data_IF_310055420160
#
_entry.id   IF_310055420160
#
_cell.length_a   1.000
_cell.length_b   1.000
_cell.length_c   1.000
_cell.angle_alpha   90.00
_cell.angle_beta   90.00
_cell.angle_gamma   90.00
#
_symmetry.space_group_name_H-M   'P 1'
#
loop_
_entity.id
_entity.type
_entity.pdbx_description
1 polymer ?
#
# COMPACT_ATOMS: atom_id res chain seq x y z
N UNK A 1 35.99 42.27 32.90
CA UNK A 1 35.51 41.16 32.81
C UNK A 1 34.08 40.91 31.90
N UNK A 2 34.15 41.38 30.56
CA UNK A 2 32.72 41.89 29.56
C UNK A 2 32.27 40.37 29.68
N UNK A 3 31.43 39.67 29.83
CA UNK A 3 30.51 38.77 29.19
C UNK A 3 29.28 39.04 28.88
N UNK A 4 29.12 39.46 27.32
CA UNK A 4 27.80 39.64 26.60
C UNK A 4 27.20 38.08 26.80
N UNK A 5 26.44 37.78 26.90
CA UNK A 5 25.23 36.46 26.92
C UNK A 5 23.90 37.14 26.06
N UNK A 6 24.25 36.63 24.48
CA UNK A 6 23.37 36.58 23.74
C UNK A 6 22.23 36.29 23.71
N UNK A 7 20.86 36.51 23.76
CA UNK A 7 19.77 36.39 23.01
C UNK A 7 19.60 34.16 22.74
N UNK A 8 19.02 33.65 23.24
CA UNK A 8 18.62 32.93 22.65
C UNK A 8 16.85 33.06 22.32
N UNK A 9 16.32 33.51 21.31
CA UNK A 9 15.63 33.76 20.88
C UNK A 9 14.70 32.42 19.95
N UNK A 10 14.35 31.40 20.75
CA UNK A 10 13.74 30.22 20.52
C UNK A 10 12.41 30.84 19.89
N UNK A 11 12.72 30.96 18.21
CA UNK A 11 11.28 30.73 17.44
C UNK A 11 10.79 29.06 17.73
N UNK A 12 9.76 29.60 17.66
CA UNK A 12 8.62 28.34 17.89
C UNK A 12 8.41 28.78 16.69
N UNK A 13 8.16 28.16 15.36
CA UNK A 13 7.69 27.88 14.40
C UNK A 13 6.65 26.45 14.37
N UNK A 14 5.87 27.08 14.88
CA UNK A 14 4.35 26.11 14.39
C UNK A 14 4.23 26.60 13.31
N UNK A 15 4.95 25.53 12.04
CA UNK A 15 4.23 25.36 11.38
C UNK A 15 3.08 24.93 11.74
N UNK A 16 1.97 25.49 10.90
CA UNK A 16 0.54 25.15 10.40
C UNK A 16 0.56 24.31 9.14
N UNK A 17 1.07 22.59 9.41
CA UNK A 17 0.49 21.67 9.09
C UNK A 17 -0.96 21.68 8.52
N UNK A 18 -1.56 22.19 7.43
CA UNK A 18 -2.65 21.81 7.17
C UNK A 18 -3.57 20.50 7.39
N UNK A 19 -4.56 20.18 7.73
CA UNK A 19 -4.78 18.39 7.67
C UNK A 19 -4.39 17.93 6.72
N UNK A 20 -3.20 17.02 6.88
CA UNK A 20 -2.98 15.98 6.09
C UNK A 20 -4.17 15.52 5.81
N UNK A 21 -4.94 15.34 4.81
CA UNK A 21 -6.03 14.41 4.07
C UNK A 21 -5.32 13.24 5.09
N UNK A 22 -5.68 12.55 5.55
CA UNK A 22 -5.25 11.07 6.26
C UNK A 22 -5.81 9.91 5.06
N UNK A 23 -5.52 9.24 4.89
CA UNK A 23 -6.08 7.86 3.78
C UNK A 23 -6.91 8.36 2.56
N UNK A 24 -5.87 9.31 1.79
CA UNK A 24 -6.77 10.33 0.58
C UNK A 24 -6.77 9.03 -0.48
N UNK A 25 -5.85 7.84 -0.59
CA UNK A 25 -6.62 7.05 -1.55
C UNK A 25 -7.87 6.32 -1.20
N UNK A 26 -7.74 6.03 0.32
CA UNK A 26 -9.11 5.36 0.58
C UNK A 26 -10.35 6.11 0.35
N UNK A 27 -10.21 7.52 0.72
CA UNK A 27 -11.06 8.55 0.52
C UNK A 27 -11.27 8.76 -1.29
N UNK A 28 -10.82 8.58 -2.41
CA UNK A 28 -10.71 8.27 -3.24
C UNK A 28 -11.81 7.62 -4.24
N UNK A 29 -10.89 6.31 -3.25
CA UNK A 29 -11.21 4.91 -3.75
C UNK A 29 -11.58 3.65 -3.33
N UNK A 30 -12.31 3.48 -1.95
CA UNK A 30 -12.09 2.96 -1.13
C UNK A 30 -12.44 1.62 -1.42
N UNK A 31 -13.39 1.03 -2.20
CA UNK A 31 -13.68 0.05 -3.18
C UNK A 31 -12.92 -0.53 -3.85
N UNK A 32 -12.04 0.17 -4.94
CA UNK A 32 -10.32 -0.36 -4.98
C UNK A 32 -9.43 -0.67 -4.41
N UNK A 33 -9.02 0.47 -3.46
CA UNK A 33 -8.44 -0.19 -2.24
C UNK A 33 -8.53 -1.26 -1.74
N UNK A 34 -9.95 -1.94 -1.27
CA UNK A 34 -10.23 -2.75 -1.17
C UNK A 34 -10.16 -4.04 -2.04
N UNK A 35 -10.27 -3.88 -3.30
CA UNK A 35 -9.90 -5.10 -4.27
C UNK A 35 -8.56 -5.44 -4.26
N UNK A 36 -7.66 -4.14 -4.34
CA UNK A 36 -5.91 -4.01 -4.58
C UNK A 36 -5.81 -4.84 -3.59
N UNK A 37 -5.90 -4.42 -1.86
CA UNK A 37 -6.21 -5.64 -0.92
C UNK A 37 -5.73 -6.63 -1.17
N UNK A 38 -7.30 -7.28 -1.59
CA UNK A 38 -7.92 -8.29 -1.46
C UNK A 38 -7.00 -9.44 -2.82
N UNK A 39 -6.77 -8.45 -3.85
CA UNK A 39 -6.08 -8.84 -4.82
C UNK A 39 -4.54 -10.03 -4.61
N UNK A 40 -3.88 -8.64 -4.07
CA UNK A 40 -2.70 -8.68 -3.67
C UNK A 40 -2.36 -10.06 -2.10
N UNK A 41 -3.81 -9.78 -1.18
CA UNK A 41 -3.95 -11.18 -0.42
C UNK A 41 -3.61 -12.36 -0.63
N UNK A 42 -4.35 -12.11 -1.83
CA UNK A 42 -4.63 -13.96 -2.81
C UNK A 42 -3.01 -13.99 -3.56
N UNK A 43 -2.50 -12.96 -4.22
CA UNK A 43 -0.89 -13.58 -4.53
C UNK A 43 -0.67 -14.20 -3.56
N UNK A 44 -0.06 -13.22 -2.35
CA UNK A 44 0.84 -13.70 -1.65
C UNK A 44 -0.15 -15.26 -1.01
N UNK A 45 -1.04 -15.51 -0.49
CA UNK A 45 -1.44 -16.89 -0.59
C UNK A 45 -0.93 -17.85 -1.39
N UNK A 46 -0.89 -17.31 -2.77
CA UNK A 46 -0.28 -18.18 -3.92
C UNK A 46 1.19 -18.65 -3.90
N UNK A 47 1.88 -17.84 -3.19
CA UNK A 47 3.26 -18.16 -2.93
C UNK A 47 4.08 -19.21 -2.22
N UNK A 48 3.51 -19.74 -1.61
CA UNK A 48 3.94 -20.32 -0.77
C UNK A 48 3.07 -22.39 -1.73
N UNK A 49 1.92 -21.96 -2.05
CA UNK A 49 1.29 -23.08 -3.19
C UNK A 49 2.07 -23.32 -4.22
N UNK A 50 2.71 -22.10 -4.61
CA UNK A 50 3.62 -22.55 -5.85
C UNK A 50 5.18 -22.59 -5.94
N UNK A 51 5.47 -22.81 -4.59
CA UNK A 51 6.74 -23.62 -3.91
C UNK A 51 7.66 -22.02 -3.83
N UNK A 52 7.26 -21.06 -3.43
CA UNK A 52 7.87 -19.80 -2.93
C UNK A 52 8.17 -19.75 -1.41
N UNK A 53 9.07 -19.13 -1.27
CA UNK A 53 9.79 -18.98 0.36
C UNK A 53 9.25 -17.84 0.91
N UNK A 54 9.65 -17.44 2.33
CA UNK A 54 9.36 -16.38 2.87
C UNK A 54 9.87 -14.91 2.45
N UNK A 55 11.05 -15.06 2.14
CA UNK A 55 12.05 -13.80 1.06
C UNK A 55 10.44 -13.23 0.16
N UNK A 56 10.51 -14.18 -0.51
CA UNK A 56 9.30 -13.98 -1.83
C UNK A 56 7.93 -13.58 -1.44
N UNK A 57 7.49 -14.00 -0.38
CA UNK A 57 6.66 -13.59 0.56
C UNK A 57 6.59 -11.77 1.26
N UNK A 58 7.64 -11.76 1.43
CA UNK A 58 8.01 -10.30 1.89
C UNK A 58 8.83 -9.62 0.90
N UNK A 59 9.35 -9.83 -0.18
CA UNK A 59 9.22 -9.22 -1.63
C UNK A 59 8.04 -8.89 -2.04
N UNK A 60 6.62 -9.57 -2.16
CA UNK A 60 5.71 -9.37 -2.77
C UNK A 60 4.91 -8.31 -1.62
N UNK A 61 4.77 -8.56 -0.48
CA UNK A 61 4.58 -7.77 0.45
C UNK A 61 4.92 -5.99 0.18
N UNK A 62 6.31 -5.89 0.37
CA UNK A 62 6.61 -4.60 0.02
C UNK A 62 6.51 -4.11 -1.58
N UNK A 63 5.96 -5.00 -2.35
CA UNK A 63 5.76 -4.51 -3.87
C UNK A 63 4.27 -3.73 -3.68
N UNK A 64 3.31 -4.43 -3.06
CA UNK A 64 2.23 -4.71 -3.07
C UNK A 64 1.99 -2.59 -2.69
N UNK A 65 2.88 -2.36 -1.32
CA UNK A 65 3.18 -1.38 -0.66
C UNK A 65 3.80 0.08 -1.23
N UNK A 66 4.66 -0.51 -2.45
CA UNK A 66 5.30 0.30 -2.87
C UNK A 66 4.81 0.96 -3.88
N UNK A 67 3.91 0.27 -5.00
CA UNK A 67 2.81 0.58 -6.04
C UNK A 67 1.96 1.40 -5.21
N UNK A 68 1.41 1.35 -4.32
CA UNK A 68 0.36 2.37 -3.76
C UNK A 68 1.38 3.98 -3.26
N UNK A 69 2.42 3.77 -2.48
CA UNK A 69 3.38 4.73 -2.42
C UNK A 69 3.89 5.79 -3.73
N UNK A 70 3.93 4.89 -4.91
CA UNK A 70 4.06 5.71 -5.78
C UNK A 70 3.26 6.95 -6.40
N UNK A 71 1.90 6.54 -6.02
CA UNK A 71 0.45 7.07 -6.68
C UNK A 71 0.45 8.36 -5.10
N UNK A 72 0.84 7.96 -4.19
CA UNK A 72 1.04 8.76 -2.95
C UNK A 72 0.76 8.54 -1.43
N UNK A 73 0.16 7.15 -1.25
CA UNK A 73 -0.53 6.32 -0.30
C UNK A 73 0.61 6.59 1.04
N UNK A 74 -0.48 7.45 2.19
CA UNK A 74 0.10 7.60 3.61
C UNK A 74 -0.01 6.61 4.42
N UNK A 75 0.35 6.59 5.60
CA UNK A 75 0.23 5.77 6.30
C UNK A 75 -1.11 5.09 6.95
N UNK A 76 -1.86 5.64 6.98
CA UNK A 76 -3.66 4.93 6.84
C UNK A 76 -4.04 4.45 5.22
N UNK A 77 -3.27 4.85 4.54
CA UNK A 77 -3.63 3.93 3.32
C UNK A 77 -2.93 2.87 3.47
N UNK A 78 -1.41 2.45 3.75
CA UNK A 78 -1.02 1.44 4.00
C UNK A 78 -1.73 0.18 4.93
N UNK A 79 -1.83 1.03 6.07
CA UNK A 79 -2.26 0.37 7.31
C UNK A 79 -4.23 -0.55 7.02
N UNK A 80 -4.87 0.19 6.01
CA UNK A 80 -5.77 -0.44 5.36
C UNK A 80 -5.17 -1.84 4.59
N UNK A 81 -4.38 -0.94 3.64
CA UNK A 81 -3.86 -2.32 2.64
C UNK A 81 -3.62 -3.69 3.67
N UNK A 82 -2.40 -3.29 4.82
CA UNK A 82 -1.80 -4.39 5.59
C UNK A 82 -3.01 -5.05 6.09
N UNK A 83 -3.71 -4.51 6.49
CA UNK A 83 -5.01 -5.04 6.83
C UNK A 83 -5.73 -6.16 6.36
N UNK A 84 -6.11 -5.87 5.27
CA UNK A 84 -7.27 -6.74 4.32
C UNK A 84 -6.42 -7.48 3.30
N UNK A 85 -5.00 -6.82 3.42
CA UNK A 85 -4.26 -8.39 2.33
C UNK A 85 -3.77 -9.41 3.47
N UNK A 86 -3.31 -8.93 4.74
CA UNK A 86 -3.71 -9.97 5.62
C UNK A 86 -4.88 -10.96 5.88
N UNK A 87 -6.19 -10.14 5.74
CA UNK A 87 -7.24 -10.96 5.92
C UNK A 87 -7.64 -11.87 4.83
N UNK A 88 -6.88 -11.93 3.61
CA UNK A 88 -7.86 -12.36 2.05
C UNK A 88 -6.42 -13.27 2.30
N UNK A 89 -4.97 -12.95 2.15
CA UNK A 89 -4.29 -14.16 2.32
C UNK A 89 -4.80 -15.22 3.59
N UNK A 90 -4.96 -14.82 4.81
CA UNK A 90 -5.58 -16.06 5.52
C UNK A 90 -6.64 -16.97 4.78
N UNK A 91 -7.70 -16.15 4.43
CA UNK A 91 -9.42 -16.88 3.86
C UNK A 91 -8.57 -17.35 2.26
N UNK A 92 -7.88 -16.86 1.31
CA UNK A 92 -7.51 -17.26 0.16
C UNK A 92 -7.75 -18.97 0.06
N UNK A 93 -7.59 -19.17 -0.76
CA UNK A 93 -7.49 -20.64 -1.37
C UNK A 93 -7.03 -21.02 -3.06
N UNK A 94 -5.98 -20.76 -2.95
CA UNK A 94 -5.01 -20.31 -4.47
C UNK A 94 -5.26 -22.12 -4.77
N UNK A 95 -5.02 -21.79 -6.67
CA UNK A 95 -4.75 -23.15 -7.35
C UNK A 95 -3.31 -23.52 -7.49
N UNK A 96 -3.26 -24.70 -8.00
CA UNK A 96 -1.90 -24.92 -8.56
C UNK A 96 -1.98 -24.32 -9.88
N UNK A 97 -3.13 -24.01 -10.67
CA UNK A 97 -3.08 -23.31 -12.01
C UNK A 97 -2.29 -22.30 -12.11
N UNK A 98 -2.13 -21.64 -10.82
CA UNK A 98 -2.42 -20.24 -10.91
C UNK A 98 -0.67 -19.90 -10.89
N UNK A 99 0.18 -21.09 -11.02
CA UNK A 99 1.51 -21.14 -10.59
C UNK A 99 2.34 -21.21 -12.06
N UNK A 100 1.56 -20.82 -13.20
CA UNK A 100 1.65 -20.91 -14.42
C UNK A 100 1.75 -19.38 -15.08
N UNK A 101 1.82 -19.78 -16.08
CA UNK A 101 1.47 -17.76 -16.69
C UNK A 101 0.38 -18.05 -16.84
N UNK A 102 -0.45 -18.67 -17.60
CA UNK A 102 -1.83 -18.38 -17.58
C UNK A 102 -2.89 -18.07 -16.42
N UNK A 103 -2.33 -18.59 -15.75
CA UNK A 103 -2.81 -18.35 -14.63
C UNK A 103 -2.05 -17.12 -13.29
N UNK A 104 -1.22 -16.86 -13.63
CA UNK A 104 -0.22 -15.94 -12.65
C UNK A 104 -0.19 -14.38 -13.85
N UNK A 105 -0.27 -14.31 -14.97
CA UNK A 105 -0.70 -13.54 -15.66
C UNK A 105 -1.79 -12.12 -15.34
N UNK A 106 -2.91 -12.91 -14.98
CA UNK A 106 -4.23 -12.56 -14.94
C UNK A 106 -4.16 -12.02 -13.62
N UNK A 107 -3.82 -12.80 -12.58
CA UNK A 107 -3.93 -12.29 -11.50
C UNK A 107 -3.06 -11.16 -11.39
N UNK A 108 -1.60 -10.62 -11.36
CA UNK A 108 -0.85 -9.84 -12.19
C UNK A 108 -1.41 -8.51 -12.62
N UNK A 109 -2.80 -8.85 -13.68
CA UNK A 109 -3.13 -7.97 -14.69
C UNK A 109 -4.22 -7.14 -13.99
N UNK A 110 -5.01 -8.03 -12.99
CA UNK A 110 -6.02 -7.48 -12.29
C UNK A 110 -5.65 -6.59 -11.01
N UNK A 111 -4.30 -6.93 -10.62
CA UNK A 111 -3.76 -6.02 -9.30
C UNK A 111 -3.05 -4.71 -9.59
N UNK A 112 -2.73 -4.73 -10.91
CA UNK A 112 -2.19 -3.45 -11.85
C UNK A 112 -3.67 -2.83 -11.82
N UNK A 113 -4.69 -3.31 -12.45
CA UNK A 113 -5.96 -3.07 -12.82
C UNK A 113 -6.74 -1.99 -11.83
N UNK A 114 -6.58 -2.92 -10.52
CA UNK A 114 -7.15 -1.97 -9.88
C UNK A 114 -6.40 -0.78 -9.01
N UNK A 115 -4.67 -0.87 -9.05
CA UNK A 115 -3.84 0.56 -9.06
C UNK A 115 -4.29 1.56 -9.81
N UNK A 116 -4.61 1.37 -11.19
CA UNK A 116 -4.48 2.48 -11.88
C UNK A 116 -6.14 2.88 -11.60
N UNK A 117 -7.20 2.36 -11.31
CA UNK A 117 -8.38 2.54 -11.15
C UNK A 117 -8.03 3.26 -9.61
N UNK A 118 -7.67 3.08 -8.90
CA UNK A 118 -7.48 4.31 -7.91
C UNK A 118 -6.78 5.61 -8.20
N UNK A 119 -5.72 5.76 -9.12
CA UNK A 119 -4.89 6.25 -9.85
C UNK A 119 -5.59 7.24 -10.52
N UNK A 120 -6.71 6.98 -11.14
CA UNK A 120 -7.73 7.63 -12.02
C UNK A 120 -8.41 8.58 -10.89
N UNK A 121 -9.07 7.75 -9.82
CA UNK A 121 -9.70 8.40 -9.10
C UNK A 121 -9.43 9.59 -8.17
N UNK A 122 -8.20 9.23 -7.72
CA UNK A 122 -7.59 10.35 -7.19
C UNK A 122 -6.76 11.41 -8.18
N UNK A 123 -7.14 11.20 -9.75
CA UNK A 123 -7.20 12.52 -10.42
C UNK A 123 -8.42 13.19 -10.94
N UNK A 124 -8.99 12.62 -10.37
CA UNK A 124 -10.41 13.37 -10.27
C UNK A 124 -11.10 13.79 -9.75
N UNK A 125 -10.38 14.20 -8.54
CA UNK A 125 -10.64 15.14 -7.06
C UNK A 125 -10.39 16.84 -7.39
#
# INVERSE_FOLDING_TARGET
MTGRTLVLAAVIALAAAGPAAAGKLLDAAPKEMRNYADQAGYILASIPVCGGDRAEEDYFRRLARDNLVQIGADDDDLGFLDHYMAEAAASAKPKKRECREEGAVPLAGELFGHRTAIEKALKAQ
#
